data_IF_029393350072
#
_entry.id   IF_029393350072
#
_cell.length_a   1.000
_cell.length_b   1.000
_cell.length_c   1.000
_cell.angle_alpha   90.00
_cell.angle_beta   90.00
_cell.angle_gamma   90.00
#
_symmetry.space_group_name_H-M   'P 1'
#
loop_
_entity.id
_entity.type
_entity.pdbx_description
1 polymer ?
#
# COMPACT_ATOMS: atom_id res chain seq x y z
N UNK A 1 -3.54 8.92 -15.79
CA UNK A 1 -3.04 8.47 -14.41
C UNK A 1 -4.16 6.96 -14.13
N UNK A 2 -3.21 6.04 -14.01
CA UNK A 2 -3.66 5.05 -13.82
C UNK A 2 -4.81 4.57 -12.38
N UNK A 3 -6.06 3.76 -12.68
CA UNK A 3 -6.85 3.84 -12.07
C UNK A 3 -6.32 3.04 -10.45
N UNK A 4 -7.45 3.21 -9.25
CA UNK A 4 -7.35 2.66 -7.81
C UNK A 4 -7.70 1.55 -8.20
N UNK A 5 -7.09 0.37 -7.82
CA UNK A 5 -8.11 -1.08 -8.05
C UNK A 5 -8.62 -0.64 -7.01
N UNK A 6 -9.17 -0.79 -5.61
CA UNK A 6 -10.11 -0.97 -4.43
C UNK A 6 -9.05 0.66 -3.77
N UNK A 7 -10.42 1.03 -3.96
CA UNK A 7 -10.63 2.31 -2.82
C UNK A 7 -11.76 2.75 -1.61
N UNK A 8 -10.98 2.36 -0.36
CA UNK A 8 -12.28 2.54 0.83
C UNK A 8 -12.07 3.58 1.43
N UNK A 9 -13.59 3.92 2.35
CA UNK A 9 -13.67 5.21 2.76
C UNK A 9 -14.10 4.66 4.19
N UNK A 10 -13.21 4.25 5.17
CA UNK A 10 -13.91 4.01 6.47
C UNK A 10 -13.64 5.25 7.48
N UNK A 11 -14.25 4.83 8.30
CA UNK A 11 -14.69 6.17 9.86
C UNK A 11 -14.17 5.22 10.87
N UNK A 12 -12.78 5.60 11.77
CA UNK A 12 -12.46 5.42 12.42
C UNK A 12 -12.69 6.12 14.12
N UNK A 13 -12.98 6.07 15.13
CA UNK A 13 -13.54 6.57 16.19
C UNK A 13 -13.86 7.91 16.02
N UNK A 14 -12.86 8.70 15.71
CA UNK A 14 -12.70 10.34 15.44
C UNK A 14 -12.53 10.88 14.16
N UNK A 15 -11.93 9.52 13.26
CA UNK A 15 -10.98 10.04 11.42
C UNK A 15 -11.53 9.43 10.80
N UNK A 16 -11.62 9.95 9.76
CA UNK A 16 -11.76 9.66 8.15
C UNK A 16 -10.62 9.09 7.82
N UNK A 17 -10.63 7.51 7.43
CA UNK A 17 -9.39 7.17 6.17
C UNK A 17 -9.45 7.04 5.31
N UNK A 18 -8.68 6.84 4.29
CA UNK A 18 -9.09 6.56 2.91
C UNK A 18 -8.08 5.86 2.59
N UNK A 19 -8.46 4.55 2.03
CA UNK A 19 -7.54 3.56 1.82
C UNK A 19 -7.25 3.24 0.23
N UNK A 20 -6.38 4.22 -0.17
CA UNK A 20 -6.07 3.11 -1.90
C UNK A 20 -5.25 2.30 -1.71
N UNK A 21 -5.87 0.76 -2.25
CA UNK A 21 -5.05 -0.46 -1.87
C UNK A 21 -4.57 -0.86 -3.54
N UNK A 22 -3.46 -0.80 -4.00
CA UNK A 22 -2.65 -2.00 -5.15
C UNK A 22 -3.00 -3.68 -4.79
N UNK A 23 -3.79 -3.83 -5.97
CA UNK A 23 -3.33 -4.93 -5.89
C UNK A 23 -2.55 -5.83 -7.04
N UNK A 24 -1.58 -6.95 -6.55
CA UNK A 24 -0.50 -7.71 -7.36
C UNK A 24 -1.06 -9.04 -7.62
N UNK A 25 -1.13 -9.61 -8.61
CA UNK A 25 -1.35 -11.21 -8.98
C UNK A 25 0.20 -11.88 -8.71
N UNK A 26 1.21 -11.52 -8.41
CA UNK A 26 2.83 -11.63 -8.63
C UNK A 26 3.57 -10.80 -7.46
N UNK A 27 4.81 -10.99 -6.76
CA UNK A 27 5.40 -10.25 -5.74
C UNK A 27 5.40 -9.14 -6.02
N UNK A 28 5.65 -8.45 -5.11
CA UNK A 28 6.28 -6.93 -5.11
C UNK A 28 7.11 -6.45 -5.91
N UNK A 29 7.54 -5.46 -6.44
CA UNK A 29 8.26 -4.49 -6.73
C UNK A 29 8.30 -2.57 -6.76
N UNK A 30 9.56 -2.49 -6.50
CA UNK A 30 9.65 -0.87 -6.24
C UNK A 30 8.62 -0.03 -7.20
N UNK A 31 8.16 -0.41 -8.68
CA UNK A 31 7.38 0.29 -9.16
C UNK A 31 5.65 0.28 -8.47
N UNK A 32 5.73 -0.39 -7.81
CA UNK A 32 4.48 -0.64 -6.92
C UNK A 32 4.53 0.48 -5.84
N UNK A 33 5.62 1.30 -5.38
CA UNK A 33 5.71 2.17 -4.41
C UNK A 33 5.48 3.74 -5.87
N UNK A 34 5.69 3.74 -6.64
CA UNK A 34 5.82 4.74 -7.62
C UNK A 34 4.11 4.96 -7.52
N UNK A 35 3.40 3.65 -7.96
CA UNK A 35 2.25 3.49 -8.30
C UNK A 35 1.07 4.14 -6.99
N UNK A 36 1.71 3.41 -5.87
CA UNK A 36 0.79 3.97 -4.42
C UNK A 36 1.23 5.79 -4.25
N UNK A 37 2.51 6.57 -4.65
CA UNK A 37 2.50 7.62 -4.71
C UNK A 37 1.90 8.22 -5.57
N UNK A 38 1.05 7.74 -7.01
CA UNK A 38 0.32 8.64 -7.78
C UNK A 38 -1.27 8.60 -7.19
N UNK A 39 -1.42 7.71 -6.46
CA UNK A 39 -2.37 7.45 -5.76
C UNK A 39 -2.69 8.25 -4.37
N UNK A 40 -1.60 8.30 -3.84
CA UNK A 40 -1.36 9.77 -3.07
C UNK A 40 -1.61 10.90 -3.32
N UNK A 41 -0.71 11.46 -4.00
CA UNK A 41 -0.77 12.74 -4.87
C UNK A 41 -1.75 13.08 -5.49
N UNK A 42 -2.85 12.38 -5.81
CA UNK A 42 -3.87 12.24 -6.88
C UNK A 42 -5.22 12.53 -5.00
N UNK A 43 -5.38 11.88 -4.57
CA UNK A 43 -6.20 11.92 -3.42
C UNK A 43 -5.69 13.42 -2.88
N UNK A 44 -4.57 13.93 -2.08
CA UNK A 44 -4.67 14.88 -1.55
C UNK A 44 -4.73 15.90 -2.64
N UNK A 45 -4.37 15.74 -3.86
CA UNK A 45 -5.10 16.54 -4.77
C UNK A 45 -6.72 17.53 -4.97
N UNK A 46 -7.05 16.49 -5.17
CA UNK A 46 -8.46 16.40 -5.41
C UNK A 46 -9.96 15.55 -4.48
N UNK A 47 -9.37 14.39 -3.57
CA UNK A 47 -10.21 13.92 -2.91
C UNK A 47 -10.11 14.87 -1.44
N UNK A 48 -9.06 14.80 -0.79
CA UNK A 48 -8.85 15.11 0.73
C UNK A 48 -9.43 16.93 0.76
N UNK A 49 -9.16 17.70 -0.03
CA UNK A 49 -10.39 19.08 -0.05
C UNK A 49 -11.33 18.75 0.13
N UNK A 50 -12.36 18.07 -0.18
CA UNK A 50 -13.59 18.01 -0.22
C UNK A 50 -14.09 17.38 1.10
N UNK A 51 -13.07 16.24 1.23
CA UNK A 51 -13.60 14.81 2.64
C UNK A 51 -11.88 14.53 3.20
N UNK A 52 -11.72 15.57 4.05
CA UNK A 52 -10.88 15.36 4.78
C UNK A 52 -10.81 14.03 5.55
N UNK A 53 -9.71 13.94 5.49
CA UNK A 53 -9.76 12.28 5.89
C UNK A 53 -7.87 11.93 5.80
N UNK A 54 -7.37 10.75 6.32
CA UNK A 54 -6.30 10.48 6.85
C UNK A 54 -5.66 9.21 5.57
N UNK A 55 -4.96 9.27 5.19
CA UNK A 55 -4.63 8.38 3.88
C UNK A 55 -3.65 6.97 4.26
N UNK A 56 -4.21 6.34 4.05
CA UNK A 56 -3.74 5.07 4.51
C UNK A 56 -3.16 4.09 3.29
N UNK A 57 -2.18 4.07 2.61
CA UNK A 57 -1.82 3.56 1.07
C UNK A 57 -1.64 1.75 2.07
N UNK A 58 -2.04 0.62 0.98
CA UNK A 58 -1.79 -0.73 1.00
C UNK A 58 -1.49 -1.35 -0.28
N UNK A 59 -0.39 -2.23 -0.25
CA UNK A 59 0.16 -2.77 -1.39
C UNK A 59 -0.72 -4.24 -0.59
N UNK A 60 -1.07 -4.80 -1.22
CA UNK A 60 -1.35 -6.60 -1.43
C UNK A 60 -0.60 -7.41 -2.91
N UNK A 61 0.31 -8.07 -2.13
CA UNK A 61 0.91 -8.36 -3.41
C UNK A 61 0.85 -10.64 -2.92
N UNK A 62 1.63 -10.79 -3.93
CA UNK A 62 2.05 -12.11 -3.98
C UNK A 62 3.29 -12.54 -2.98
N UNK A 63 3.12 -13.34 -1.69
CA UNK A 63 4.30 -13.84 -0.94
C UNK A 63 5.47 -14.06 -1.80
N UNK A 64 6.30 -12.60 -1.40
CA UNK A 64 8.06 -13.22 -1.60
C UNK A 64 8.89 -14.04 -0.56
N UNK A 65 9.26 -15.45 -1.50
CA UNK A 65 9.54 -16.11 -1.45
C UNK A 65 10.99 -16.19 -0.56
N UNK A 66 11.67 -15.75 -1.02
CA UNK A 66 13.45 -15.16 -0.69
C UNK A 66 13.17 -13.63 -0.11
N UNK A 67 13.50 -13.51 1.18
CA UNK A 67 13.40 -12.37 1.86
C UNK A 67 14.86 -11.59 2.38
N UNK A 68 15.55 -12.36 1.74
CA UNK A 68 17.20 -12.09 2.19
C UNK A 68 17.82 -11.95 0.27
N UNK A 69 16.71 -11.70 -0.36
CA UNK A 69 17.12 -11.06 -1.50
C UNK A 69 17.31 -9.57 -1.69
N UNK A 70 18.29 -9.34 -2.62
CA UNK A 70 18.29 -7.62 -2.59
C UNK A 70 17.28 -6.59 -3.35
N UNK A 71 16.10 -7.91 -4.23
CA UNK A 71 15.01 -7.13 -4.54
C UNK A 71 13.98 -6.78 -3.26
N UNK A 72 14.11 -8.34 -2.49
CA UNK A 72 13.50 -7.87 -1.03
C UNK A 72 13.85 -6.37 -0.49
N UNK A 73 15.42 -6.50 -0.06
CA UNK A 73 15.96 -4.97 0.69
C UNK A 73 15.70 -4.30 -0.12
N UNK A 74 15.29 -3.65 -1.83
CA UNK A 74 15.25 -2.91 -2.72
C UNK A 74 13.28 -1.91 -2.43
N UNK A 75 12.53 -2.70 -2.17
CA UNK A 75 11.18 -2.92 -1.89
C UNK A 75 11.24 -2.21 0.09
N UNK A 76 11.52 -2.92 0.54
CA UNK A 76 11.42 -2.50 2.09
C UNK A 76 12.03 -0.94 1.83
N UNK A 77 13.25 -0.61 1.54
CA UNK A 77 13.98 0.68 1.60
C UNK A 77 13.27 1.43 0.59
N UNK A 78 12.24 1.33 -0.40
CA UNK A 78 11.25 2.05 -1.15
C UNK A 78 10.06 2.36 -0.45
N UNK A 79 9.78 1.56 0.34
CA UNK A 79 8.62 2.08 1.56
C UNK A 79 9.03 2.38 2.37
N UNK A 80 10.82 2.22 3.20
CA UNK A 80 10.87 3.61 4.10
C UNK A 80 10.92 4.68 3.97
N UNK A 81 11.61 4.86 2.57
CA UNK A 81 11.63 6.11 1.77
C UNK A 81 10.25 6.87 1.82
N UNK A 82 9.43 5.78 0.95
CA UNK A 82 7.76 6.84 0.66
C UNK A 82 7.34 7.52 2.25
N UNK A 83 7.94 6.38 3.19
CA UNK A 83 7.12 6.36 4.26
C UNK A 83 7.93 8.47 4.99
N UNK A 84 8.94 8.31 4.39
CA UNK A 84 9.96 9.28 5.31
C UNK A 84 9.18 10.85 4.29
N UNK A 85 9.29 10.41 3.26
CA UNK A 85 8.66 11.71 2.03
C UNK A 85 7.09 12.17 2.59
N UNK A 86 6.25 11.27 2.59
CA UNK A 86 4.96 11.05 2.95
C UNK A 86 4.56 11.21 4.53
N UNK A 87 4.64 12.15 5.00
CA UNK A 87 4.63 12.50 6.31
C UNK A 87 3.27 12.72 7.05
N UNK A 88 2.33 13.14 5.52
CA UNK A 88 0.47 13.29 6.12
C UNK A 88 -0.11 12.06 6.03
N UNK A 89 0.54 11.04 5.61
CA UNK A 89 0.21 9.70 5.22
C UNK A 89 0.72 8.98 6.42
N UNK A 90 -0.33 8.12 6.49
CA UNK A 90 -0.07 6.57 7.34
C UNK A 90 0.87 5.94 6.51
N UNK A 91 2.53 5.06 7.12
CA UNK A 91 3.17 4.23 6.61
C UNK A 91 2.10 3.08 5.74
N UNK A 92 2.70 2.69 4.48
CA UNK A 92 2.31 1.71 3.93
C UNK A 92 2.17 0.48 4.66
N UNK A 93 0.71 0.07 4.51
CA UNK A 93 0.42 -1.32 5.19
C UNK A 93 0.61 -2.37 4.02
N UNK A 94 1.79 -3.29 4.09
CA UNK A 94 2.06 -4.32 3.21
C UNK A 94 1.24 -5.10 3.61
N UNK A 95 0.82 -6.15 2.67
CA UNK A 95 0.13 -7.53 3.16
C UNK A 95 0.40 -8.48 2.15
N UNK A 96 1.21 -9.53 2.41
CA UNK A 96 1.48 -10.76 1.67
C UNK A 96 0.00 -12.02 1.71
N UNK A 97 -0.22 -12.56 0.48
CA UNK A 97 -0.86 -13.49 0.33
C UNK A 97 -0.27 -15.08 -0.06
N UNK A 98 -0.73 -15.78 0.08
CA UNK A 98 -0.53 -16.97 -0.88
C UNK A 98 -2.18 -18.13 -1.14
N UNK A 99 -1.25 -19.02 -1.36
CA UNK A 99 -2.76 -20.07 -1.65
C UNK A 99 -2.29 -21.61 -1.27
N UNK A 100 -3.03 -21.73 -0.14
CA UNK A 100 -2.45 -22.99 0.85
C UNK A 100 -3.89 -23.54 0.88
N UNK A 101 -3.56 -24.77 0.61
CA UNK A 101 -5.19 -25.59 0.48
C UNK A 101 -6.46 -25.04 -0.26
N UNK A 102 -5.99 -24.65 -0.91
CA UNK A 102 -7.22 -23.47 -1.90
C UNK A 102 -7.65 -22.37 -1.28
N UNK A 103 -7.19 -22.21 -0.57
CA UNK A 103 -7.55 -21.48 0.26
C UNK A 103 -6.37 -19.99 0.33
N UNK A 104 -7.14 -18.53 0.14
CA UNK A 104 -6.19 -17.37 0.44
C UNK A 104 -5.79 -17.22 1.39
N UNK A 105 -4.48 -17.29 2.15
CA UNK A 105 -3.93 -16.46 3.12
C UNK A 105 -2.95 -15.43 2.99
N UNK A 106 -3.20 -14.75 4.10
CA UNK A 106 -2.92 -12.82 4.26
C UNK A 106 -2.18 -12.88 5.50
N UNK A 107 -1.42 -12.48 5.36
CA UNK A 107 -0.64 -11.91 6.12
C UNK A 107 0.72 -10.53 5.87
N UNK A 108 -0.08 -9.65 7.22
CA UNK A 108 0.66 -8.59 7.09
C UNK A 108 1.84 -8.33 7.57
N UNK A 109 2.80 -7.72 6.78
CA UNK A 109 4.50 -7.76 7.09
C UNK A 109 5.21 -6.63 7.62
N UNK A 110 5.66 -7.00 8.71
CA UNK A 110 6.19 -5.74 9.19
C UNK A 110 7.60 -5.78 8.43
N UNK A 111 8.43 -4.12 8.62
CA UNK A 111 9.75 -4.39 7.83
C UNK A 111 10.31 -3.27 8.04
#
# INVERSE_FOLDING_TARGET
MQKIDVMLSLNDTNRRIVVPIELKSVEASTENVIQIQRYVDWLEQYYIPNRISDIQPVLISKKISKKTSINYENIIESFKKFNQMNSRCLPIKYIEYELEDNNLKFQKINY
#
